data_IF_704849456685
#
_entry.id   IF_704849456685
#
_cell.length_a   1.000
_cell.length_b   1.000
_cell.length_c   1.000
_cell.angle_alpha   90.00
_cell.angle_beta   90.00
_cell.angle_gamma   90.00
#
_symmetry.space_group_name_H-M   'P 1'
#
loop_
_entity.id
_entity.type
_entity.pdbx_description
1 polymer ?
#
# COMPACT_ATOMS: atom_id res chain seq x y z
N UNK A 1 -3.90 -0.03 -6.20
CA UNK A 1 -5.07 -0.35 -5.65
C UNK A 1 -5.12 -1.19 -4.17
N UNK A 2 -4.29 -2.72 -4.34
CA UNK A 2 -4.38 -3.40 -3.44
C UNK A 2 -4.35 -2.36 -1.70
N UNK A 3 -2.94 -2.12 -2.45
CA UNK A 3 -2.68 -0.76 -0.62
C UNK A 3 -3.75 0.09 -0.47
N UNK A 4 -4.20 0.52 -1.61
CA UNK A 4 -5.63 1.85 -1.13
C UNK A 4 -6.67 0.93 -0.42
N UNK A 5 -7.01 -0.43 -1.01
CA UNK A 5 -8.02 -1.11 -0.16
C UNK A 5 -7.73 -1.59 1.05
N UNK A 6 -7.26 -2.09 1.12
CA UNK A 6 -5.81 -2.64 2.35
C UNK A 6 -5.99 -1.53 3.67
N UNK A 7 -5.59 -0.16 3.07
CA UNK A 7 -5.52 1.33 4.39
C UNK A 7 -6.59 1.47 4.60
N UNK A 8 -7.82 1.90 3.52
CA UNK A 8 -8.46 2.03 3.52
C UNK A 8 -9.88 1.31 4.10
N UNK A 9 -9.55 0.11 4.48
CA UNK A 9 -10.51 -1.12 4.94
C UNK A 9 -10.04 -1.30 6.18
N UNK A 10 -8.71 -0.88 6.84
CA UNK A 10 -8.03 -1.07 7.55
C UNK A 10 -8.91 -2.22 9.20
N UNK A 11 -9.69 -0.74 9.41
CA UNK A 11 -10.63 -1.36 10.63
C UNK A 11 -11.48 -2.15 10.74
N UNK A 12 -11.79 -2.74 9.30
CA UNK A 12 -12.48 -3.97 9.13
C UNK A 12 -11.64 -5.56 8.69
N UNK A 13 -10.17 -5.33 8.69
CA UNK A 13 -9.32 -6.50 8.46
C UNK A 13 -8.47 -6.56 9.58
N UNK A 14 -8.25 -5.62 10.12
CA UNK A 14 -7.23 -5.48 11.53
C UNK A 14 -7.84 -5.03 12.94
N UNK A 15 -9.42 -5.09 13.34
CA UNK A 15 -9.92 -4.35 13.95
C UNK A 15 -9.43 -3.97 15.56
N UNK A 16 -8.14 -5.04 15.35
CA UNK A 16 -7.53 -4.96 17.21
C UNK A 16 -6.50 -3.87 17.23
N UNK A 17 -5.79 -3.67 16.03
CA UNK A 17 -4.81 -2.72 15.93
C UNK A 17 -4.95 -1.66 14.88
N UNK A 18 -5.26 -0.19 15.42
CA UNK A 18 -5.29 1.24 14.50
C UNK A 18 -4.12 1.10 13.34
N UNK A 19 -4.55 1.40 12.02
CA UNK A 19 -3.66 1.56 11.33
C UNK A 19 -2.38 2.59 11.19
N UNK A 20 -2.43 3.65 12.26
CA UNK A 20 -1.50 4.58 12.71
C UNK A 20 -0.45 4.18 13.86
N UNK A 21 -1.17 2.90 14.39
CA UNK A 21 -0.15 2.13 15.77
C UNK A 21 0.35 1.16 14.72
N UNK A 22 -0.53 0.38 14.29
CA UNK A 22 0.54 -0.36 12.91
C UNK A 22 1.53 -0.29 12.28
N UNK A 23 1.08 0.72 12.10
CA UNK A 23 2.19 1.59 11.30
C UNK A 23 4.13 1.77 12.38
N UNK A 24 3.21 2.70 13.24
CA UNK A 24 4.52 3.13 14.34
C UNK A 24 5.01 1.78 14.91
N UNK A 25 5.04 0.03 15.23
CA UNK A 25 5.04 -1.10 15.47
C UNK A 25 5.60 -1.69 14.06
N UNK A 26 5.39 -1.51 12.69
CA UNK A 26 6.01 -2.20 11.82
C UNK A 26 7.35 -1.29 11.62
N UNK A 27 7.37 0.12 11.57
CA UNK A 27 8.66 1.30 11.96
C UNK A 27 9.25 0.31 12.68
N UNK A 28 9.62 0.26 13.69
CA UNK A 28 9.92 -0.06 15.13
C UNK A 28 11.09 -1.66 14.70
N UNK A 29 10.24 -2.39 13.87
CA UNK A 29 10.58 -3.75 13.91
C UNK A 29 11.45 -3.60 12.09
N UNK A 30 11.41 -2.81 11.66
CA UNK A 30 12.25 -2.72 10.61
C UNK A 30 14.02 -2.35 10.57
N UNK A 31 13.24 -1.15 11.72
CA UNK A 31 14.51 -0.12 12.07
C UNK A 31 15.55 -1.15 13.24
N UNK A 32 15.09 -2.39 13.20
CA UNK A 32 16.58 -3.14 13.73
C UNK A 32 16.70 -3.85 12.82
N UNK A 33 16.23 -3.96 11.93
CA UNK A 33 17.48 -4.56 10.46
C UNK A 33 17.77 -3.00 9.21
N UNK A 34 17.49 -2.27 9.58
CA UNK A 34 17.65 -1.18 8.65
C UNK A 34 19.27 -0.55 8.60
N UNK A 35 19.76 -0.56 9.61
CA UNK A 35 21.25 -0.62 9.43
C UNK A 35 22.20 -1.39 9.00
N UNK A 36 21.67 -2.59 8.73
CA UNK A 36 22.75 -3.58 7.94
C UNK A 36 21.79 -4.38 6.64
N UNK A 37 21.05 -3.08 6.26
CA UNK A 37 19.93 -3.18 4.79
C UNK A 37 20.58 -2.28 4.06
N UNK A 38 20.49 -3.01 2.41
CA UNK A 38 21.13 -2.75 1.37
C UNK A 38 20.65 -1.57 1.49
N UNK A 39 21.41 -0.51 0.70
CA UNK A 39 21.24 1.05 0.90
C UNK A 39 19.79 1.40 0.45
N UNK A 40 19.43 1.00 -1.47
CA UNK A 40 18.12 1.04 -1.35
C UNK A 40 17.23 0.52 -1.34
N UNK A 41 16.90 -0.10 0.18
CA UNK A 41 15.94 -0.42 0.63
C UNK A 41 16.31 0.46 1.97
N UNK A 42 17.18 0.95 2.85
CA UNK A 42 17.55 2.06 3.59
C UNK A 42 16.75 3.60 3.10
N UNK A 43 17.22 3.76 1.80
CA UNK A 43 16.58 5.26 1.39
C UNK A 43 14.91 4.89 1.47
N UNK A 44 14.41 3.45 0.38
CA UNK A 44 12.74 3.88 0.19
C UNK A 44 12.26 3.68 1.74
N UNK A 45 12.71 3.32 2.72
CA UNK A 45 11.88 3.06 4.19
C UNK A 45 12.08 5.18 4.41
N UNK A 46 12.85 5.26 4.39
CA UNK A 46 12.87 6.97 4.85
C UNK A 46 12.05 7.66 4.47
N UNK A 47 11.66 7.31 2.64
CA UNK A 47 10.41 8.04 2.31
C UNK A 47 8.69 7.52 2.83
N UNK A 48 9.17 6.24 2.61
CA UNK A 48 7.56 5.22 3.31
C UNK A 48 7.40 6.04 4.68
N UNK A 49 8.40 6.25 5.47
CA UNK A 49 8.13 6.39 6.57
C UNK A 49 7.97 7.64 7.17
N UNK A 50 8.57 9.05 6.60
CA UNK A 50 8.14 10.47 6.09
C UNK A 50 7.12 11.15 5.82
N UNK A 51 6.93 10.17 4.67
CA UNK A 51 5.42 10.58 4.33
C UNK A 51 3.88 9.92 4.09
N UNK A 52 4.53 9.04 5.43
CA UNK A 52 3.19 7.83 6.17
C UNK A 52 2.29 7.23 5.18
N UNK A 53 3.40 6.64 3.98
CA UNK A 53 2.49 6.12 2.40
C UNK A 53 1.48 5.02 3.13
N UNK A 54 1.16 4.07 3.90
CA UNK A 54 0.30 3.04 4.55
C UNK A 54 -0.43 3.73 4.49
N UNK A 55 -0.64 4.98 5.37
CA UNK A 55 -1.55 5.60 6.06
C UNK A 55 -2.57 6.61 4.62
N UNK A 56 -1.31 7.06 4.08
CA UNK A 56 -2.05 8.32 3.13
C UNK A 56 -2.96 7.15 1.84
N UNK A 57 -2.48 6.29 1.81
CA UNK A 57 -2.92 5.09 0.49
C UNK A 57 -4.29 5.02 0.47
N UNK A 58 -5.02 5.69 1.81
CA UNK A 58 -6.92 5.50 1.66
C UNK A 58 -7.26 6.29 0.84
N UNK A 59 -5.99 7.51 0.72
CA UNK A 59 -6.64 8.85 -0.07
C UNK A 59 -6.60 8.29 -1.31
N UNK A 60 -7.95 8.77 -2.53
CA UNK A 60 -7.58 9.00 -3.61
C UNK A 60 -6.41 9.47 -4.34
N UNK A 61 -6.63 10.65 -3.90
CA UNK A 61 -5.97 11.92 -4.63
C UNK A 61 -4.37 11.56 -4.31
N UNK A 62 -4.04 10.50 -3.51
CA UNK A 62 -2.72 10.28 -3.03
C UNK A 62 -2.31 9.14 -3.81
N UNK A 63 -3.04 8.47 -4.39
CA UNK A 63 -2.93 7.48 -5.38
C UNK A 63 -3.05 7.70 -6.78
N UNK A 64 -3.49 9.19 -7.07
CA UNK A 64 -3.10 9.59 -7.86
C UNK A 64 -1.95 10.62 -8.40
N UNK A 65 -1.71 10.66 -7.20
CA UNK A 65 0.04 11.35 -7.45
C UNK A 65 0.84 10.41 -7.43
N UNK A 66 0.45 9.45 -6.34
CA UNK A 66 1.88 8.12 -6.57
C UNK A 66 2.08 7.32 -8.10
N UNK A 67 1.23 7.74 -8.93
CA UNK A 67 0.86 6.93 -10.48
C UNK A 67 1.36 8.04 -11.26
N UNK A 68 0.99 9.57 -11.35
CA UNK A 68 1.62 10.75 -11.41
C UNK A 68 3.53 10.26 -11.37
N UNK A 69 3.61 10.15 -10.10
CA UNK A 69 5.04 10.44 -10.07
C UNK A 69 5.61 9.10 -10.62
N UNK A 70 5.40 7.91 -10.83
CA UNK A 70 5.89 6.65 -11.06
C UNK A 70 5.31 7.18 -13.14
N UNK A 71 4.56 7.46 -13.93
CA UNK A 71 4.98 7.73 -15.38
C UNK A 71 6.00 8.96 -15.01
N UNK A 72 6.23 10.14 -13.97
CA UNK A 72 7.16 11.30 -14.58
C UNK A 72 8.59 10.26 -14.41
N UNK A 73 8.64 9.67 -13.73
CA UNK A 73 10.29 9.01 -13.90
C UNK A 73 10.57 7.73 -14.65
N UNK A 74 9.20 7.14 -15.53
CA UNK A 74 9.49 6.23 -16.39
C UNK A 74 8.82 6.28 -17.49
N UNK A 75 9.20 7.01 -18.95
CA UNK A 75 8.59 7.18 -19.34
C UNK A 75 7.50 5.92 -20.31
N UNK A 76 8.09 5.06 -20.22
CA UNK A 76 7.33 3.87 -20.91
C UNK A 76 6.16 3.77 -19.73
N UNK A 77 5.73 4.02 -18.55
CA UNK A 77 4.75 4.06 -17.58
C UNK A 77 3.54 5.66 -17.81
N UNK A 78 3.82 6.23 -19.04
CA UNK A 78 3.14 7.80 -19.15
C UNK A 78 1.87 6.95 -19.38
N UNK A 79 1.28 6.16 -19.59
CA UNK A 79 0.21 5.92 -19.96
C UNK A 79 -0.26 5.49 -18.73
N UNK A 80 0.35 5.49 -17.34
CA UNK A 80 -0.21 5.13 -15.68
C UNK A 80 -1.05 6.51 -15.40
N UNK A 81 -0.84 7.75 -16.40
CA UNK A 81 -1.53 9.24 -15.97
C UNK A 81 -2.80 9.27 -16.45
N UNK A 82 -2.97 8.54 -18.07
CA UNK A 82 -4.34 8.70 -18.15
C UNK A 82 -5.42 7.26 -18.01
N UNK A 83 -4.87 6.35 -17.04
CA UNK A 83 -5.50 5.22 -16.65
C UNK A 83 -6.55 5.45 -15.14
N UNK A 84 -6.17 6.70 -14.93
CA UNK A 84 -6.98 7.04 -13.71
C UNK A 84 -8.67 6.86 -13.88
N UNK A 85 -8.38 7.27 -15.22
CA UNK A 85 -10.32 7.13 -15.55
C UNK A 85 -10.81 5.78 -15.22
N UNK A 86 -10.10 4.61 -15.87
CA UNK A 86 -10.57 3.51 -16.35
C UNK A 86 -10.05 2.86 -14.72
N UNK A 87 -8.86 3.33 -13.87
CA UNK A 87 -9.21 2.94 -12.51
C UNK A 87 -10.63 3.38 -11.90
N UNK A 88 -11.31 4.49 -12.04
CA UNK A 88 -12.27 5.23 -11.35
C UNK A 88 -13.62 4.37 -11.57
N UNK A 89 -13.58 4.40 -13.08
CA UNK A 89 -14.71 3.22 -13.52
C UNK A 89 -15.38 1.98 -13.16
N UNK A 90 -13.83 1.25 -12.86
CA UNK A 90 -13.42 -0.17 -12.17
C UNK A 90 -13.45 -0.16 -11.09
N UNK A 91 -13.54 0.89 -9.92
CA UNK A 91 -13.33 1.19 -9.30
C UNK A 91 -14.34 -0.06 -7.83
N UNK A 92 -15.50 0.07 -7.92
CA UNK A 92 -16.13 -0.93 -7.33
C UNK A 92 -16.18 -2.57 -7.75
N UNK A 93 -15.21 -2.76 -8.89
CA UNK A 93 -15.47 -3.83 -9.14
C UNK A 93 -14.01 -4.22 -9.04
N UNK A 94 -13.12 -3.86 -8.88
CA UNK A 94 -11.86 -3.66 -7.69
C UNK A 94 -11.95 -4.31 -6.21
N UNK A 95 -12.87 -3.43 -5.61
CA UNK A 95 -13.23 -3.54 -4.40
C UNK A 95 -13.67 -4.72 -4.26
N UNK A 96 -14.79 -5.50 -5.06
CA UNK A 96 -15.47 -6.48 -4.85
C UNK A 96 -14.15 -7.54 -5.19
N UNK A 97 -13.47 -7.90 -5.78
CA UNK A 97 -12.02 -8.70 -5.77
C UNK A 97 -11.30 -8.52 -4.96
N UNK A 98 -10.97 -7.39 -4.43
CA UNK A 98 -10.73 -7.36 -3.15
C UNK A 98 -11.12 -8.38 -2.05
N UNK A 99 -12.26 -7.98 -1.85
CA UNK A 99 -13.51 -8.55 -0.65
C UNK A 99 -12.88 -10.07 -1.26
N UNK A 100 -13.05 -11.08 -2.11
CA UNK A 100 -13.30 -12.00 -2.80
C UNK A 100 -11.98 -12.47 -2.39
N UNK A 101 -10.49 -12.11 -2.50
CA UNK A 101 -9.26 -12.60 -2.54
C UNK A 101 -8.23 -12.54 -0.81
N UNK A 102 -8.72 -11.17 -0.49
CA UNK A 102 -7.43 -10.93 0.54
C UNK A 102 -7.99 -11.27 2.03
N UNK A 103 -9.33 -11.62 2.28
CA UNK A 103 -9.28 -12.22 3.68
C UNK A 103 -9.28 -13.82 3.62
N UNK A 104 -9.13 -14.88 2.46
CA UNK A 104 -8.54 -15.89 2.18
C UNK A 104 -6.84 -16.14 2.30
N UNK A 105 -6.32 -15.14 1.24
CA UNK A 105 -4.92 -14.97 1.27
C UNK A 105 -4.18 -14.47 2.79
N UNK A 106 -4.61 -13.91 3.67
CA UNK A 106 -4.29 -13.36 4.84
C UNK A 106 -4.61 -14.79 6.03
N UNK A 107 -5.54 -15.66 5.62
CA UNK A 107 -6.27 -17.25 6.54
C UNK A 107 -4.85 -17.47 6.01
N UNK A 108 -4.70 -17.72 5.13
CA UNK A 108 -3.07 -18.69 4.13
C UNK A 108 -1.91 -18.65 5.09
N UNK A 109 -1.28 -16.84 5.17
CA UNK A 109 -0.34 -16.67 5.58
C UNK A 109 -0.36 -17.11 7.02
N UNK A 110 -1.46 -16.93 7.56
CA UNK A 110 -1.83 -17.06 9.50
C UNK A 110 -1.27 -18.31 9.59
N UNK A 111 -1.55 -19.45 8.67
CA UNK A 111 -2.05 -21.01 8.61
C UNK A 111 -0.37 -21.12 8.20
N UNK A 112 0.73 -20.27 7.72
CA UNK A 112 1.73 -20.48 7.39
C UNK A 112 1.94 -21.87 5.83
N UNK A 113 0.89 -21.03 5.05
CA UNK A 113 0.07 -21.76 4.06
C UNK A 113 0.79 -21.21 2.54
N UNK A 114 1.95 -20.42 2.55
CA UNK A 114 1.94 -19.12 1.89
C UNK A 114 3.79 -19.83 1.37
#
# INVERSE_FOLDING_TARGET
MWDHFLSRHWERLSPEMPLPEFVRYARQQVAIILPDSPPRFVNLNNYLWSERWLERYREMDFILNVLNGMASRRPRLDALRDSWHDLDEHYDALETRFWQFYPRMMAQAKNKQL
#
